data_IF_724271551605
#
_entry.id   IF_724271551605
#
_cell.length_a   1.000
_cell.length_b   1.000
_cell.length_c   1.000
_cell.angle_alpha   90.00
_cell.angle_beta   90.00
_cell.angle_gamma   90.00
#
_symmetry.space_group_name_H-M   'P 1'
#
loop_
_entity.id
_entity.type
_entity.pdbx_description
1 polymer ?
#
# COMPACT_ATOMS: atom_id res chain seq x y z
N UNK A 1 -6.86 -5.51 -8.20
CA UNK A 1 -6.46 -4.90 -7.24
C UNK A 1 -6.36 -3.44 -6.96
N UNK A 2 -6.01 -2.75 -8.54
CA UNK A 2 -6.74 -1.00 -8.29
C UNK A 2 -7.69 -0.98 -7.90
N UNK A 3 -8.79 -1.34 -8.17
CA UNK A 3 -10.10 -0.85 -7.03
C UNK A 3 -10.34 -1.34 -5.65
N UNK A 4 -9.28 -2.12 -5.24
CA UNK A 4 -9.45 -2.30 -3.58
C UNK A 4 -8.07 -1.32 -2.88
N UNK A 5 -7.41 -1.06 -4.15
CA UNK A 5 -6.17 -0.52 -3.62
C UNK A 5 -5.82 0.90 -4.03
N UNK A 6 -7.02 1.83 -3.63
CA UNK A 6 -7.18 3.50 -3.53
C UNK A 6 -7.83 4.14 -4.71
N UNK A 7 -8.57 5.47 -4.31
CA UNK A 7 -9.34 6.59 -4.93
C UNK A 7 -8.69 7.01 -5.72
N UNK A 8 -7.03 7.28 -5.72
CA UNK A 8 -6.26 7.58 -6.26
C UNK A 8 -5.89 7.18 -7.59
N UNK A 9 -6.59 6.25 -8.25
CA UNK A 9 -6.75 5.71 -9.45
C UNK A 9 -7.49 6.36 -10.32
N UNK A 10 -8.65 7.10 -9.81
CA UNK A 10 -9.83 8.01 -10.18
C UNK A 10 -8.66 9.22 -10.78
N UNK A 11 -7.30 9.26 -10.26
CA UNK A 11 -6.97 10.26 -11.28
C UNK A 11 -6.25 10.12 -12.79
N UNK A 12 -6.77 8.41 -13.14
CA UNK A 12 -6.43 8.58 -14.55
C UNK A 12 -7.62 9.51 -15.17
N UNK A 13 -8.83 9.87 -14.88
CA UNK A 13 -10.26 10.47 -15.39
C UNK A 13 -9.69 11.73 -16.23
N UNK A 14 -8.72 12.48 -15.39
CA UNK A 14 -7.91 13.45 -16.25
C UNK A 14 -7.40 13.58 -17.68
N UNK A 15 -6.33 12.09 -17.75
CA UNK A 15 -5.66 12.14 -18.58
C UNK A 15 -6.56 11.52 -20.19
N UNK A 16 -7.64 10.76 -19.42
CA UNK A 16 -8.62 10.40 -20.47
C UNK A 16 -10.12 11.66 -21.03
N UNK A 17 -10.49 12.32 -19.74
CA UNK A 17 -11.03 13.83 -20.32
C UNK A 17 -10.40 14.31 -21.15
N UNK A 18 -8.77 14.79 -20.97
CA UNK A 18 -8.23 15.53 -21.77
C UNK A 18 -7.82 15.09 -23.17
N UNK A 19 -7.55 13.25 -23.49
CA UNK A 19 -7.96 13.02 -24.51
C UNK A 19 -9.58 13.02 -25.08
N UNK A 20 -10.57 13.42 -24.61
CA UNK A 20 -11.35 13.22 -25.09
C UNK A 20 -12.18 14.52 -25.19
N UNK A 21 -11.44 15.70 -24.97
CA UNK A 21 -11.56 17.40 -25.40
C UNK A 21 -10.77 17.39 -26.32
N UNK A 22 -9.72 16.76 -26.42
CA UNK A 22 -8.74 17.45 -27.68
C UNK A 22 -9.12 16.11 -28.81
N UNK A 23 -9.86 15.28 -29.09
CA UNK A 23 -10.07 14.64 -30.42
C UNK A 23 -11.51 14.31 -30.46
N UNK A 24 -12.54 14.66 -30.40
CA UNK A 24 -13.84 14.84 -30.68
C UNK A 24 -14.10 13.51 -31.55
N UNK A 25 -13.39 13.99 -32.78
CA UNK A 25 -13.53 13.08 -33.99
C UNK A 25 -13.24 11.85 -33.69
N UNK A 26 -12.09 11.33 -32.86
CA UNK A 26 -11.78 9.69 -32.39
C UNK A 26 -12.52 9.37 -31.52
N UNK A 27 -13.09 10.33 -30.87
CA UNK A 27 -14.62 9.66 -30.28
C UNK A 27 -15.95 9.10 -30.93
N UNK A 28 -16.40 9.80 -31.96
CA UNK A 28 -17.07 9.63 -32.72
C UNK A 28 -16.50 8.37 -34.19
N UNK A 29 -15.36 7.94 -34.05
CA UNK A 29 -14.99 7.44 -34.98
C UNK A 29 -14.69 5.72 -34.05
N UNK A 30 -14.27 6.09 -32.61
CA UNK A 30 -14.29 4.70 -31.95
C UNK A 30 -15.06 4.54 -30.81
N UNK A 31 -16.50 4.87 -31.19
CA UNK A 31 -17.72 5.09 -29.93
C UNK A 31 -17.75 3.37 -29.41
N UNK A 32 -18.26 2.87 -30.23
CA UNK A 32 -18.05 0.78 -29.91
C UNK A 32 -16.67 0.94 -29.38
N UNK A 33 -15.51 1.60 -29.59
CA UNK A 33 -14.71 1.12 -28.42
C UNK A 33 -14.71 1.68 -27.17
N UNK A 34 -15.17 2.75 -26.62
CA UNK A 34 -14.97 3.69 -25.90
C UNK A 34 -16.32 3.31 -25.13
N UNK A 35 -17.43 2.55 -25.18
CA UNK A 35 -18.67 2.31 -25.03
C UNK A 35 -18.14 0.64 -24.60
N UNK A 36 -16.84 0.07 -25.42
CA UNK A 36 -16.56 -1.47 -24.57
C UNK A 36 -15.41 -1.32 -23.38
N UNK A 37 -15.04 -0.59 -23.49
CA UNK A 37 -14.42 0.36 -22.25
C UNK A 37 -14.68 0.71 -21.30
N UNK A 38 -15.95 1.53 -20.80
CA UNK A 38 -16.95 2.04 -20.26
C UNK A 38 -17.93 0.66 -19.34
N UNK A 39 -17.98 -0.11 -20.18
CA UNK A 39 -18.73 -1.23 -20.16
C UNK A 39 -18.06 -2.50 -19.01
N UNK A 40 -16.81 -2.37 -19.84
CA UNK A 40 -15.64 -3.73 -19.07
C UNK A 40 -14.86 -2.83 -17.50
N UNK A 41 -15.04 -1.57 -17.46
CA UNK A 41 -15.21 -0.85 -16.35
C UNK A 41 -16.03 -0.70 -15.47
N UNK A 42 -17.36 -0.70 -15.96
CA UNK A 42 -18.57 -0.92 -14.69
C UNK A 42 -18.58 -2.41 -14.52
N UNK A 43 -18.44 -3.34 -15.27
CA UNK A 43 -18.46 -4.81 -15.19
C UNK A 43 -17.08 -5.27 -14.12
N UNK A 44 -16.32 -4.36 -14.13
CA UNK A 44 -14.85 -4.65 -13.19
C UNK A 44 -15.44 -4.03 -11.85
N UNK A 45 -15.94 -3.20 -11.71
CA UNK A 45 -16.76 -2.31 -10.23
C UNK A 45 -18.15 -3.37 -10.13
N UNK A 46 -18.35 -4.60 -10.77
CA UNK A 46 -19.69 -5.22 -10.36
C UNK A 46 -19.15 -5.64 -8.63
N UNK A 47 -18.11 -6.64 -8.80
CA UNK A 47 -17.99 -7.09 -7.03
C UNK A 47 -18.06 -5.70 -6.15
N UNK A 48 -17.57 -4.43 -6.39
CA UNK A 48 -17.52 -3.86 -5.60
C UNK A 48 -19.64 -3.27 -4.84
N UNK A 49 -19.67 -2.92 -6.06
CA UNK A 49 -21.00 -2.68 -5.93
C UNK A 49 -22.30 -3.79 -5.52
N UNK A 50 -21.59 -4.85 -5.86
CA UNK A 50 -22.52 -6.02 -5.09
C UNK A 50 -22.02 -6.03 -3.36
N UNK A 51 -21.04 -6.11 -3.18
CA UNK A 51 -20.49 -5.99 -1.73
C UNK A 51 -20.96 -4.27 -1.41
N UNK A 52 -21.39 -3.53 -1.92
CA UNK A 52 -21.93 -2.16 -1.21
C UNK A 52 -23.29 -2.20 -0.73
N UNK A 53 -24.25 -3.33 -1.92
CA UNK A 53 -25.79 -3.89 -1.96
C UNK A 53 -25.85 -4.97 -1.15
N UNK A 54 -24.63 -5.71 -0.58
CA UNK A 54 -24.73 -6.32 0.71
C UNK A 54 -24.85 -6.40 1.94
N UNK A 55 -24.04 -4.73 2.11
CA UNK A 55 -23.32 -4.43 3.15
C UNK A 55 -23.54 -2.68 3.72
N UNK A 56 -24.81 -2.02 3.37
CA UNK A 56 -25.37 -1.27 3.23
C UNK A 56 -24.55 -0.01 2.70
N UNK A 57 -24.05 0.10 1.80
CA UNK A 57 -23.29 1.16 0.81
C UNK A 57 -21.95 1.52 1.68
N UNK A 58 -21.43 0.60 2.35
CA UNK A 58 -20.46 0.60 3.16
C UNK A 58 -18.79 1.03 2.50
N UNK A 59 -18.41 1.02 0.97
CA UNK A 59 -17.88 1.57 0.10
C UNK A 59 -17.97 2.96 0.17
N UNK A 60 -19.29 3.18 -0.47
CA UNK A 60 -20.07 4.39 -0.61
C UNK A 60 -19.39 5.36 0.31
N UNK A 61 -19.99 4.90 1.47
CA UNK A 61 -20.02 6.06 2.76
C UNK A 61 -18.68 6.13 3.27
N UNK A 62 -17.97 5.03 2.95
CA UNK A 62 -15.91 5.25 2.82
C UNK A 62 -15.52 6.59 2.22
N UNK A 63 -16.38 6.52 1.31
CA UNK A 63 -15.98 7.54 -0.43
C UNK A 63 -15.84 9.21 -0.11
N UNK A 64 -17.42 8.82 0.40
CA UNK A 64 -18.71 10.03 1.19
C UNK A 64 -17.28 10.61 1.79
N UNK A 65 -17.53 9.61 3.14
CA UNK A 65 -16.12 10.78 4.28
C UNK A 65 -14.35 10.95 4.12
N UNK A 66 -14.16 9.94 2.79
CA UNK A 66 -12.91 10.02 2.56
C UNK A 66 -13.09 11.95 1.52
N UNK A 67 -14.22 12.30 1.13
CA UNK A 67 -14.23 13.14 0.33
C UNK A 67 -15.34 14.58 0.69
N UNK A 68 -15.57 14.28 1.56
CA UNK A 68 -16.43 15.18 3.04
C UNK A 68 -15.30 15.65 4.54
N UNK A 69 -14.90 14.55 4.75
CA UNK A 69 -13.89 14.83 6.25
C UNK A 69 -12.01 15.21 5.62
N UNK A 70 -12.45 16.43 5.54
CA UNK A 70 -11.50 17.32 4.72
C UNK A 70 -10.04 17.60 5.77
N UNK A 71 -10.05 17.30 6.80
CA UNK A 71 -8.96 17.50 8.17
C UNK A 71 -8.10 16.04 7.51
N UNK A 72 -8.59 14.98 7.43
CA UNK A 72 -7.79 13.78 7.56
C UNK A 72 -7.34 13.42 6.03
N UNK A 73 -7.76 13.50 5.14
CA UNK A 73 -7.96 12.69 3.62
C UNK A 73 -7.09 13.47 2.61
N UNK A 74 -7.79 14.11 2.50
CA UNK A 74 -7.23 14.84 0.81
C UNK A 74 -7.80 16.03 1.09
N UNK A 75 -6.94 17.56 0.39
CA UNK A 75 -7.41 18.84 0.17
C UNK A 75 -8.34 18.89 -1.37
N UNK A 76 -9.10 19.43 -1.54
CA UNK A 76 -10.09 19.96 -2.68
C UNK A 76 -9.25 20.80 -3.48
N UNK A 77 -8.55 21.64 -3.10
CA UNK A 77 -8.15 22.89 -3.31
C UNK A 77 -7.07 22.09 -4.08
N UNK A 78 -6.77 22.74 -5.57
CA UNK A 78 -5.61 22.33 -6.35
C UNK A 78 -4.17 22.91 -6.01
N UNK A 79 -4.56 24.48 -5.95
CA UNK A 79 -3.31 25.43 -5.32
C UNK A 79 -2.86 24.90 -4.16
N UNK A 80 -3.05 23.79 -2.86
CA UNK A 80 -2.48 23.64 -2.13
C UNK A 80 -1.44 22.54 -2.90
N UNK A 81 -1.25 22.00 -3.68
CA UNK A 81 -0.80 21.34 -4.18
C UNK A 81 0.83 21.65 -4.64
N UNK A 82 0.52 22.96 -4.92
CA UNK A 82 1.71 23.60 -5.53
C UNK A 82 3.34 23.52 -4.55
N UNK A 83 2.97 24.15 -3.21
CA UNK A 83 4.71 23.71 -2.26
C UNK A 83 5.04 22.35 -2.19
N UNK A 84 4.44 21.55 -2.37
CA UNK A 84 3.98 20.02 -1.84
C UNK A 84 4.68 19.74 -3.37
N UNK A 85 4.22 19.87 -4.54
CA UNK A 85 4.76 19.32 -5.96
C UNK A 85 6.41 19.22 -5.99
N UNK A 86 7.38 20.01 -5.92
CA UNK A 86 8.71 19.48 -5.74
C UNK A 86 9.07 18.38 -4.95
N UNK A 87 8.65 18.14 -3.76
CA UNK A 87 9.03 17.31 -2.87
C UNK A 87 8.26 15.70 -3.13
N UNK A 88 7.19 15.94 -4.20
CA UNK A 88 6.28 14.67 -4.70
C UNK A 88 7.04 14.48 -5.85
N UNK A 89 7.35 14.93 -6.74
CA UNK A 89 8.01 14.94 -7.87
C UNK A 89 9.09 14.21 -7.87
N UNK A 90 10.17 14.46 -6.33
CA UNK A 90 11.06 14.12 -6.35
C UNK A 90 11.10 12.91 -5.82
N UNK A 91 10.18 12.29 -4.45
CA UNK A 91 9.47 11.29 -4.22
C UNK A 91 9.08 10.14 -5.19
N UNK A 92 8.45 10.60 -6.01
CA UNK A 92 8.16 9.91 -7.23
C UNK A 92 9.35 9.25 -8.10
N UNK A 93 10.03 10.11 -8.48
CA UNK A 93 11.10 10.12 -9.49
C UNK A 93 12.57 9.42 -8.26
N UNK A 94 12.81 9.59 -7.00
CA UNK A 94 13.76 8.29 -6.59
C UNK A 94 13.01 7.55 -6.54
N UNK A 95 11.78 7.07 -6.44
CA UNK A 95 11.08 6.03 -5.84
C UNK A 95 10.85 5.14 -6.84
N UNK A 96 10.59 5.38 -8.17
CA UNK A 96 10.19 4.53 -9.24
C UNK A 96 11.93 4.60 -10.47
N UNK A 97 12.27 5.53 -10.37
CA UNK A 97 13.70 5.62 -11.11
C UNK A 97 14.93 5.59 -10.48
N UNK A 98 15.13 6.44 -9.12
CA UNK A 98 16.54 6.41 -8.76
C UNK A 98 16.91 4.66 -8.00
N UNK A 99 15.84 4.22 -7.85
CA UNK A 99 16.11 2.63 -7.14
C UNK A 99 15.62 2.96 -5.15
N UNK A 100 15.03 3.82 -5.05
CA UNK A 100 14.83 4.45 -3.70
C UNK A 100 16.44 4.94 -3.32
N UNK A 101 17.57 5.41 -3.95
CA UNK A 101 18.23 6.08 -3.58
C UNK A 101 18.21 7.21 -2.90
N UNK A 102 17.70 8.31 -2.07
CA UNK A 102 17.82 9.56 -2.29
C UNK A 102 18.41 10.48 -2.77
N UNK A 103 20.10 10.34 -1.82
CA UNK A 103 21.16 10.85 -2.80
C UNK A 103 21.05 11.48 -4.48
N UNK A 104 20.88 9.76 -5.19
CA UNK A 104 20.70 9.78 -6.21
C UNK A 104 19.82 10.09 -6.89
N UNK A 105 18.56 9.80 -6.30
CA UNK A 105 16.87 10.75 -6.63
C UNK A 105 16.68 12.08 -6.58
N UNK A 106 17.93 12.71 -6.04
CA UNK A 106 17.54 14.12 -6.21
C UNK A 106 18.38 14.63 -7.66
N UNK A 107 19.61 14.51 -8.27
CA UNK A 107 20.29 14.16 -9.24
C UNK A 107 19.45 13.95 -10.68
N UNK A 108 18.43 12.65 -10.20
CA UNK A 108 17.71 11.84 -11.70
C UNK A 108 16.16 13.44 -11.43
N UNK A 109 15.87 13.69 -10.39
CA UNK A 109 14.75 14.32 -10.57
C UNK A 109 15.38 15.73 -11.16
N UNK A 110 16.42 16.36 -11.03
CA UNK A 110 16.63 17.27 -11.82
C UNK A 110 16.66 17.42 -12.99
N UNK A 111 17.50 16.53 -13.63
CA UNK A 111 18.19 16.02 -14.49
C UNK A 111 16.70 15.57 -15.44
N UNK A 112 15.94 14.80 -14.97
CA UNK A 112 14.27 14.46 -15.54
C UNK A 112 13.62 16.25 -16.26
N UNK A 113 13.48 16.79 -14.66
CA UNK A 113 12.85 17.95 -14.81
C UNK A 113 13.56 19.08 -16.14
N UNK A 114 14.58 19.20 -16.23
CA UNK A 114 15.42 19.55 -17.21
C UNK A 114 15.33 18.90 -18.71
N UNK A 115 15.24 17.52 -18.98
CA UNK A 115 14.67 16.81 -20.03
C UNK A 115 13.41 16.99 -20.26
N UNK A 116 12.78 17.27 -19.39
CA UNK A 116 10.67 17.59 -19.35
C UNK A 116 10.53 18.77 -20.21
N UNK A 117 11.76 19.70 -19.50
CA UNK A 117 11.30 21.20 -20.30
C UNK A 117 11.81 21.53 -21.45
N UNK A 118 13.24 20.87 -21.61
CA UNK A 118 13.37 20.73 -22.57
C UNK A 118 12.77 20.17 -24.40
N UNK A 119 11.95 19.50 -23.43
CA UNK A 119 11.42 18.54 -24.54
C UNK A 119 9.87 18.80 -25.19
N UNK A 120 9.65 20.22 -24.00
CA UNK A 120 8.55 21.71 -24.02
C UNK A 120 8.38 22.09 -25.48
N UNK A 121 9.88 22.76 -25.48
CA UNK A 121 10.13 23.31 -26.33
C UNK A 121 10.59 22.60 -27.38
N UNK A 122 11.29 22.10 -27.64
CA UNK A 122 11.57 20.89 -28.80
C UNK A 122 10.82 20.01 -29.65
N UNK A 123 9.81 19.66 -29.13
CA UNK A 123 8.57 18.53 -29.15
C UNK A 123 7.34 19.24 -29.10
N UNK A 124 6.64 19.73 -29.97
CA UNK A 124 5.05 19.35 -30.23
C UNK A 124 4.59 18.54 -30.53
N UNK A 125 4.49 17.31 -29.41
CA UNK A 125 3.54 15.95 -30.03
C UNK A 125 2.53 15.85 -29.06
N UNK A 126 1.20 15.44 -29.50
CA UNK A 126 0.19 14.72 -28.60
C UNK A 126 0.48 14.25 -27.46
N UNK A 127 1.60 13.13 -28.01
CA UNK A 127 1.54 12.19 -27.29
C UNK A 127 2.61 12.70 -25.82
N UNK A 128 3.33 13.56 -25.77
CA UNK A 128 4.34 14.22 -25.12
C UNK A 128 3.38 15.06 -23.83
N UNK A 129 2.17 15.33 -24.70
CA UNK A 129 0.95 16.43 -24.01
C UNK A 129 0.07 15.48 -22.81
N UNK A 130 -0.59 14.27 -23.44
CA UNK A 130 -1.23 13.99 -22.52
C UNK A 130 -0.07 13.03 -21.63
N UNK A 131 0.87 12.22 -21.63
CA UNK A 131 1.79 12.23 -20.98
C UNK A 131 2.26 13.04 -19.59
N UNK A 132 1.89 14.34 -20.17
CA UNK A 132 2.14 15.53 -19.23
C UNK A 132 1.36 15.60 -18.12
N UNK A 133 -0.18 15.75 -19.18
CA UNK A 133 -1.32 15.54 -17.98
C UNK A 133 -1.69 14.38 -16.88
N UNK A 134 -1.70 13.50 -17.46
CA UNK A 134 -1.20 12.41 -16.67
C UNK A 134 -0.22 12.43 -16.00
N UNK A 135 0.94 12.77 -15.63
CA UNK A 135 1.91 12.87 -14.99
C UNK A 135 1.75 13.44 -13.22
N UNK A 136 1.81 15.16 -14.33
CA UNK A 136 1.17 16.05 -13.06
C UNK A 136 -0.07 16.54 -12.57
N UNK A 137 -1.69 16.09 -13.08
CA UNK A 137 -2.60 15.30 -12.55
C UNK A 137 -2.25 14.08 -11.65
N UNK A 138 -1.52 13.22 -12.00
CA UNK A 138 -1.29 12.58 -10.71
C UNK A 138 -0.12 13.18 -9.50
N UNK A 139 0.95 13.74 -9.59
CA UNK A 139 1.10 14.36 -8.63
C UNK A 139 0.34 15.44 -7.91
N UNK A 140 0.05 16.32 -8.72
CA UNK A 140 -1.20 16.71 -8.11
C UNK A 140 -1.76 16.39 -7.17
N UNK A 141 -2.27 15.13 -7.67
CA UNK A 141 -3.23 14.29 -7.07
C UNK A 141 -3.16 13.56 -5.56
N UNK A 142 -1.54 13.00 -5.11
CA UNK A 142 -0.81 12.79 -4.40
C UNK A 142 -0.37 13.43 -3.80
N UNK A 143 0.00 14.86 -4.34
CA UNK A 143 0.52 15.98 -3.12
C UNK A 143 -0.74 16.67 -2.21
N UNK A 144 -2.26 16.39 -2.74
CA UNK A 144 -3.15 16.97 -2.26
C UNK A 144 -3.80 15.08 -1.10
N UNK A 145 -3.02 14.51 -1.13
CA UNK A 145 -3.20 13.38 -0.26
C UNK A 145 -2.35 13.95 1.00
N UNK A 146 -2.94 13.88 2.28
CA UNK A 146 -2.53 14.44 3.75
C UNK A 146 -1.86 13.30 4.30
N UNK A 147 -2.10 11.85 4.01
CA UNK A 147 -1.64 10.48 4.60
C UNK A 147 -0.38 10.38 4.03
N UNK A 148 0.52 9.37 4.71
CA UNK A 148 1.78 8.80 4.85
C UNK A 148 1.31 8.19 3.02
N UNK A 149 2.09 8.51 2.05
CA UNK A 149 2.09 8.37 0.87
C UNK A 149 2.95 6.60 0.34
N UNK A 150 2.69 5.27 0.07
CA UNK A 150 3.73 4.44 0.10
C UNK A 150 3.50 4.49 -1.28
N UNK A 151 4.77 3.56 -1.66
CA UNK A 151 5.25 2.86 -3.04
C UNK A 151 3.56 2.44 -4.02
N UNK A 152 3.16 1.62 -3.55
CA UNK A 152 2.18 1.17 -4.72
C UNK A 152 0.83 1.87 -4.35
N UNK A 153 1.12 2.94 -4.14
CA UNK A 153 0.25 4.34 -4.46
C UNK A 153 0.90 5.20 -5.72
N UNK A 154 1.71 4.58 -6.15
CA UNK A 154 2.13 5.07 -7.59
C UNK A 154 1.67 3.67 -8.60
N UNK A 155 1.00 3.46 -8.70
CA UNK A 155 0.93 2.23 -9.46
C UNK A 155 -0.12 2.95 -10.52
N UNK A 156 -0.75 3.99 -10.12
CA UNK A 156 -1.49 4.56 -11.41
C UNK A 156 -0.72 5.93 -12.60
N UNK A 157 0.89 6.10 -11.73
CA UNK A 157 1.42 7.13 -12.13
C UNK A 157 3.22 6.09 -12.67
N UNK A 158 3.07 4.87 -12.85
CA UNK A 158 3.99 4.29 -12.79
C UNK A 158 4.57 3.78 -14.44
N UNK A 159 2.93 3.85 -15.31
CA UNK A 159 3.63 3.38 -16.71
C UNK A 159 3.96 5.22 -17.11
N UNK A 160 3.06 5.90 -16.92
CA UNK A 160 3.62 6.85 -17.46
C UNK A 160 4.74 8.17 -17.13
N UNK A 161 5.30 7.62 -16.12
CA UNK A 161 6.99 8.74 -15.79
C UNK A 161 8.36 7.54 -16.51
N UNK A 162 7.91 6.29 -17.12
CA UNK A 162 8.93 5.66 -17.83
C UNK A 162 8.30 6.10 -19.56
N UNK A 163 7.24 5.92 -19.50
CA UNK A 163 6.97 6.46 -21.23
C UNK A 163 7.11 8.63 -21.57
N UNK A 164 7.37 9.05 -20.10
CA UNK A 164 7.87 10.39 -20.43
C UNK A 164 9.65 10.50 -20.02
N UNK A 165 9.94 9.46 -19.37
CA UNK A 165 11.63 9.50 -19.53
C UNK A 165 11.67 8.96 -20.77
N UNK A 166 11.28 7.38 -21.79
CA UNK A 166 11.85 7.31 -22.97
C UNK A 166 11.36 8.27 -24.40
N UNK A 167 10.52 9.27 -23.94
CA UNK A 167 10.30 10.72 -24.48
C UNK A 167 11.72 11.87 -24.59
N UNK A 168 12.06 11.75 -23.63
CA UNK A 168 12.65 12.82 -23.13
C UNK A 168 14.33 12.54 -23.48
N UNK A 169 14.38 11.35 -22.91
CA UNK A 169 15.83 10.82 -23.09
C UNK A 169 15.87 10.09 -24.54
N UNK A 170 14.99 9.87 -25.63
CA UNK A 170 15.26 9.63 -26.99
C UNK A 170 15.57 10.50 -27.92
N UNK A 171 15.87 12.03 -26.94
CA UNK A 171 16.35 13.42 -27.66
C UNK A 171 17.79 13.56 -27.50
N UNK A 172 18.52 12.74 -26.86
CA UNK A 172 19.90 13.16 -26.70
C UNK A 172 20.72 12.57 -27.31
N UNK A 173 22.08 12.27 -27.11
CA UNK A 173 22.67 11.55 -27.73
C UNK A 173 22.15 9.80 -27.54
N UNK A 174 22.67 8.91 -28.58
CA UNK A 174 22.36 7.53 -28.38
C UNK A 174 22.58 7.06 -27.45
N UNK A 175 24.42 7.16 -27.50
CA UNK A 175 25.28 6.60 -26.34
C UNK A 175 25.19 6.90 -25.13
N UNK A 176 24.51 8.14 -25.23
CA UNK A 176 24.08 9.14 -23.36
C UNK A 176 23.03 8.63 -22.86
N UNK A 177 21.75 8.16 -24.14
CA UNK A 177 20.64 7.67 -23.83
C UNK A 177 20.83 6.50 -23.26
N UNK A 178 21.48 5.25 -23.56
CA UNK A 178 22.21 3.74 -23.20
C UNK A 178 22.23 3.95 -21.83
N UNK A 179 23.29 5.14 -22.01
CA UNK A 179 24.33 5.24 -20.47
C UNK A 179 22.93 5.38 -19.33
N UNK A 180 22.19 6.03 -19.91
CA UNK A 180 21.29 6.62 -18.74
C UNK A 180 20.43 5.40 -18.29
N UNK A 181 19.98 5.09 -19.31
CA UNK A 181 18.88 3.86 -19.45
C UNK A 181 19.83 2.52 -18.24
N UNK A 182 21.49 2.33 -18.81
CA UNK A 182 21.68 1.52 -18.10
C UNK A 182 21.92 1.50 -16.39
N UNK A 183 22.17 2.52 -16.29
CA UNK A 183 22.18 3.04 -15.01
C UNK A 183 21.33 3.09 -14.22
N UNK A 184 19.90 4.01 -14.69
CA UNK A 184 18.99 4.04 -13.85
C UNK A 184 18.26 2.43 -13.54
N UNK A 185 18.56 1.75 -14.49
CA UNK A 185 17.88 0.12 -14.51
C UNK A 185 19.04 -0.56 -13.97
N UNK A 186 20.71 -0.09 -13.88
CA UNK A 186 20.94 -1.00 -12.72
C UNK A 186 20.43 -0.53 -11.28
N UNK A 187 20.34 0.50 -10.68
CA UNK A 187 19.88 1.04 -9.72
C UNK A 187 18.63 0.51 -8.76
N UNK A 188 17.84 0.05 -10.30
CA UNK A 188 16.72 -0.54 -9.95
C UNK A 188 16.72 -2.13 -9.43
N UNK A 189 17.37 -2.61 -10.64
CA UNK A 189 17.80 -4.31 -9.67
C UNK A 189 18.93 -4.03 -8.32
N UNK A 190 19.45 -3.39 -8.21
CA UNK A 190 20.57 -3.57 -7.33
C UNK A 190 19.84 -2.69 -5.78
N UNK A 191 18.53 -1.94 -6.35
CA UNK A 191 18.11 -1.54 -4.84
C UNK A 191 16.47 -2.69 -4.72
N UNK A 192 16.45 -3.52 -5.64
CA UNK A 192 15.25 -4.63 -5.81
C UNK A 192 15.24 -5.26 -4.30
N UNK A 193 13.99 -5.85 -3.51
CA UNK A 193 13.66 -6.63 -2.66
C UNK A 193 14.51 -8.04 -2.68
N UNK A 194 14.37 -8.40 -4.04
CA UNK A 194 14.76 -9.57 -4.69
C UNK A 194 16.38 -10.30 -4.37
N UNK A 195 17.16 -9.20 -3.88
CA UNK A 195 17.93 -9.33 -3.22
C UNK A 195 18.55 -10.32 -1.83
N UNK A 196 17.42 -10.61 -1.06
CA UNK A 196 17.21 -10.57 0.44
C UNK A 196 16.65 -12.11 -0.21
N UNK A 197 16.98 -13.25 1.16
CA UNK A 197 15.31 -14.14 1.25
C UNK A 197 14.38 -13.71 1.44
N UNK A 198 13.25 -14.28 0.81
CA UNK A 198 11.81 -13.63 1.57
C UNK A 198 11.65 -14.12 3.16
N UNK A 199 10.89 -13.39 3.41
CA UNK A 199 10.74 -13.81 5.16
C UNK A 199 10.04 -14.95 5.65
N UNK A 200 9.89 -15.47 4.63
CA UNK A 200 8.88 -17.01 4.77
C UNK A 200 7.38 -16.83 5.73
N UNK A 201 6.87 -15.58 5.85
CA UNK A 201 6.14 -15.20 7.00
C UNK A 201 5.55 -16.45 6.84
N UNK A 202 4.50 -17.46 6.12
CA UNK A 202 3.30 -18.09 6.09
C UNK A 202 3.74 -19.44 6.58
N UNK A 203 5.14 -19.80 6.34
CA UNK A 203 5.65 -20.95 7.26
C UNK A 203 6.32 -20.83 8.52
N UNK A 204 6.21 -19.69 8.98
CA UNK A 204 6.70 -19.15 10.29
C UNK A 204 5.22 -18.91 10.87
N UNK A 205 4.25 -18.55 10.45
CA UNK A 205 2.91 -18.67 10.94
C UNK A 205 2.52 -19.72 11.65
N UNK A 206 2.59 -20.77 10.43
CA UNK A 206 2.10 -21.95 10.77
C UNK A 206 3.02 -23.06 11.37
N UNK A 207 4.32 -22.54 12.18
CA UNK A 207 5.16 -22.88 13.00
C UNK A 207 4.50 -22.42 14.22
N UNK A 208 4.47 -21.05 14.60
CA UNK A 208 4.04 -20.81 15.37
C UNK A 208 2.44 -21.23 16.56
N UNK A 209 1.41 -21.19 15.07
CA UNK A 209 0.24 -21.67 15.47
C UNK A 209 0.21 -22.79 16.05
N UNK A 210 1.19 -23.90 15.05
CA UNK A 210 1.19 -25.15 15.43
C UNK A 210 1.56 -25.59 16.75
N UNK A 211 2.86 -24.70 17.25
CA UNK A 211 3.20 -24.98 18.07
C UNK A 211 2.47 -24.15 19.10
N UNK A 212 1.39 -23.36 19.41
CA UNK A 212 0.34 -23.15 20.39
C UNK A 212 -0.34 -24.08 20.48
N UNK A 213 -0.60 -24.65 19.22
CA UNK A 213 -1.75 -25.40 19.18
C UNK A 213 -1.35 -27.02 20.20
N UNK A 214 0.08 -27.38 20.04
CA UNK A 214 0.43 -28.15 20.32
C UNK A 214 0.88 -28.12 22.23
N UNK A 215 1.36 -26.72 22.46
CA UNK A 215 1.44 -26.47 23.67
C UNK A 215 0.60 -26.19 24.77
N UNK A 216 -0.74 -25.87 23.69
CA UNK A 216 -2.45 -25.74 24.49
C UNK A 216 -2.49 -27.10 25.21
N UNK A 217 -2.04 -28.43 25.08
CA UNK A 217 -2.19 -29.13 25.58
C UNK A 217 -3.73 -30.19 25.34
N UNK A 218 -4.61 -29.69 24.35
CA UNK A 218 -5.54 -30.21 24.40
C UNK A 218 -6.77 -29.23 25.09
N UNK A 219 -6.61 -28.34 25.84
CA UNK A 219 -7.43 -27.76 26.86
C UNK A 219 -7.95 -26.28 25.77
N UNK A 220 -9.12 -25.64 26.00
CA UNK A 220 -9.73 -24.74 25.48
C UNK A 220 -8.40 -23.11 25.60
N UNK A 221 -8.63 -22.72 24.40
CA UNK A 221 -7.15 -21.68 24.78
C UNK A 221 -8.05 -20.33 23.81
N UNK A 222 -7.38 -19.01 24.15
CA UNK A 222 -7.64 -17.42 23.54
C UNK A 222 -5.85 -17.48 22.91
N UNK A 223 -6.04 -16.36 21.97
CA UNK A 223 -4.59 -15.81 21.12
C UNK A 223 -5.01 -14.28 20.91
N UNK A 224 -3.92 -13.69 21.15
CA UNK A 224 -3.42 -12.42 21.29
C UNK A 224 -2.17 -12.26 20.48
N UNK A 225 -2.25 -11.01 19.88
CA UNK A 225 -1.03 -10.50 18.81
C UNK A 225 -0.43 -9.34 19.45
N UNK A 226 0.74 -9.11 19.49
CA UNK A 226 1.35 -7.97 20.32
C UNK A 226 2.21 -7.64 18.98
N UNK A 227 2.25 -6.75 18.27
CA UNK A 227 3.01 -6.15 16.93
C UNK A 227 2.66 -4.53 16.84
N UNK A 228 3.41 -4.01 15.88
CA UNK A 228 3.17 -3.00 15.56
C UNK A 228 2.79 -2.72 14.36
N UNK A 229 3.28 -3.07 13.50
CA UNK A 229 2.82 -3.16 12.06
C UNK A 229 1.69 -4.08 11.20
N UNK A 230 1.16 -5.70 12.67
CA UNK A 230 0.95 -6.50 11.82
C UNK A 230 -0.13 -6.81 12.25
N UNK A 231 -1.36 -7.10 11.97
CA UNK A 231 -2.42 -7.79 12.89
C UNK A 231 -3.01 -9.52 12.91
N UNK A 232 -3.51 -9.84 14.10
CA UNK A 232 -3.55 -11.01 14.30
C UNK A 232 -4.21 -12.15 12.89
N UNK A 233 -4.90 -11.52 11.98
CA UNK A 233 -5.92 -12.59 10.98
C UNK A 233 -4.73 -13.73 10.65
N UNK A 234 -3.45 -13.13 10.14
CA UNK A 234 -2.45 -14.15 9.61
C UNK A 234 -2.42 -15.45 10.42
N UNK A 235 -2.28 -15.25 11.91
CA UNK A 235 -2.78 -16.26 12.87
C UNK A 235 -3.94 -16.80 13.19
N UNK A 236 -4.96 -16.15 13.33
CA UNK A 236 -6.50 -16.51 13.42
C UNK A 236 -6.91 -17.52 12.27
N UNK A 237 -6.46 -16.99 11.19
CA UNK A 237 -6.84 -17.90 10.12
C UNK A 237 -6.15 -19.73 10.18
N UNK A 238 -5.24 -19.91 10.83
CA UNK A 238 -4.76 -21.50 11.15
C UNK A 238 -5.61 -21.69 12.29
N UNK A 239 -5.13 -20.68 13.35
CA UNK A 239 -6.03 -21.11 14.79
C UNK A 239 -7.28 -21.52 15.04
N UNK A 240 -8.28 -20.33 13.87
CA UNK A 240 -9.93 -21.07 13.82
C UNK A 240 -10.20 -21.85 13.21
N UNK A 241 -9.05 -23.56 13.01
CA UNK A 241 -9.59 -24.99 12.21
C UNK A 241 -9.25 -25.65 13.36
N UNK A 242 -8.78 -24.93 14.54
CA UNK A 242 -8.77 -25.98 15.97
C UNK A 242 -9.50 -25.62 16.65
N UNK A 243 -10.57 -26.97 16.93
CA UNK A 243 -11.93 -26.69 17.85
C UNK A 243 -11.63 -26.09 19.12
N UNK A 244 -10.50 -26.03 19.76
CA UNK A 244 -10.27 -25.96 21.34
C UNK A 244 -9.93 -24.43 21.49
N UNK A 245 -9.99 -23.40 20.25
CA UNK A 245 -9.56 -22.26 19.95
C UNK A 245 -10.90 -21.19 20.16
N UNK A 246 -11.25 -20.61 21.13
CA UNK A 246 -12.44 -19.43 20.78
C UNK A 246 -11.43 -18.00 21.28
N UNK A 247 -12.48 -17.13 20.17
CA UNK A 247 -12.36 -15.87 20.19
C UNK A 247 -13.01 -15.32 22.23
N UNK A 248 -11.97 -14.54 22.53
CA UNK A 248 -11.65 -13.64 23.64
C UNK A 248 -13.21 -13.27 23.78
N UNK A 249 -13.95 -12.71 22.67
CA UNK A 249 -15.17 -12.19 22.94
C UNK A 249 -16.79 -13.30 23.27
N UNK A 250 -16.40 -14.68 22.70
CA UNK A 250 -17.43 -15.79 22.74
C UNK A 250 -17.02 -16.52 24.02
N UNK A 251 -16.03 -16.49 24.30
CA UNK A 251 -15.33 -17.31 25.87
C UNK A 251 -14.29 -16.77 26.15
N UNK A 252 -13.86 -16.63 27.03
CA UNK A 252 -12.41 -16.51 28.20
C UNK A 252 -12.16 -18.25 28.41
N UNK A 253 -11.26 -18.33 28.22
CA UNK A 253 -10.58 -19.48 28.43
C UNK A 253 -9.70 -19.60 29.78
N UNK A 254 -9.28 -20.27 30.37
CA UNK A 254 -7.89 -20.42 31.32
C UNK A 254 -6.62 -20.24 31.33
N UNK A 255 -6.22 -20.54 29.37
CA UNK A 255 -5.05 -20.07 28.92
C UNK A 255 -5.18 -18.99 28.03
N UNK A 256 -4.29 -17.96 28.12
CA UNK A 256 -4.62 -16.85 26.96
C UNK A 256 -2.55 -17.41 26.34
N UNK A 257 -2.34 -17.12 24.99
CA UNK A 257 -1.41 -17.20 23.92
C UNK A 257 -1.05 -16.08 23.63
N UNK A 258 -0.06 -15.61 23.45
CA UNK A 258 0.46 -13.85 23.38
C UNK A 258 1.32 -14.26 22.20
N UNK A 259 1.18 -14.20 21.18
CA UNK A 259 2.68 -13.61 20.08
C UNK A 259 2.93 -12.53 20.22
N UNK A 260 4.40 -11.79 20.33
CA UNK A 260 4.83 -10.59 20.39
C UNK A 260 6.18 -10.94 19.06
N UNK A 261 5.68 -9.97 17.86
CA UNK A 261 6.92 -9.87 17.32
C UNK A 261 7.51 -8.29 18.14
N UNK A 262 8.52 -8.50 18.08
CA UNK A 262 9.19 -7.20 19.02
C UNK A 262 10.03 -6.21 17.93
N UNK A 263 9.10 -6.03 16.48
CA UNK A 263 9.52 -4.82 16.16
C UNK A 263 9.19 -3.39 16.47
N UNK A 264 10.20 -2.81 16.61
CA UNK A 264 9.63 -1.25 17.67
C UNK A 264 8.57 -1.31 18.80
N UNK A 265 8.40 -2.59 19.38
CA UNK A 265 7.50 -2.48 20.39
C UNK A 265 8.21 -3.57 21.50
N UNK A 266 7.67 -3.40 22.88
CA UNK A 266 8.39 -3.97 24.61
C UNK A 266 7.02 -5.44 24.16
N UNK A 267 7.85 -6.53 24.39
CA UNK A 267 7.28 -7.56 24.54
C UNK A 267 6.81 -8.03 25.94
N UNK A 268 5.78 -7.33 26.83
CA UNK A 268 5.64 -7.13 27.67
C UNK A 268 3.90 -7.42 27.93
N UNK A 269 3.36 -8.50 28.19
CA UNK A 269 2.03 -9.12 28.05
C UNK A 269 1.48 -8.78 29.35
N UNK A 270 1.77 -8.89 30.91
CA UNK A 270 1.36 -8.56 31.46
C UNK A 270 1.13 -7.16 31.67
N UNK A 271 0.12 -6.94 31.99
CA UNK A 271 -0.65 -5.43 32.20
C UNK A 271 -0.59 -4.80 31.16
N UNK A 272 -0.88 -5.17 29.90
CA UNK A 272 -0.81 -4.56 28.52
C UNK A 272 -2.04 -3.64 28.44
N UNK A 273 -2.56 -2.43 27.71
CA UNK A 273 -3.61 -2.25 27.56
C UNK A 273 -4.08 -2.44 26.25
N UNK A 274 -3.43 -3.27 25.52
CA UNK A 274 -4.02 -4.16 24.40
C UNK A 274 -5.31 -5.01 24.61
N UNK A 275 -6.29 -5.11 24.18
CA UNK A 275 -7.79 -5.35 24.17
C UNK A 275 -7.54 -6.90 24.70
N UNK A 276 -7.30 -7.89 23.70
CA UNK A 276 -7.20 -9.03 23.68
C UNK A 276 -6.31 -9.91 24.93
N UNK A 277 -5.38 -8.60 25.38
CA UNK A 277 -4.79 -9.30 26.64
C UNK A 277 -5.76 -8.66 28.09
N UNK A 278 -5.93 -7.57 27.43
CA UNK A 278 -6.10 -6.59 29.19
C UNK A 278 -8.10 -7.47 29.04
N UNK A 279 -8.26 -7.76 28.24
CA UNK A 279 -9.82 -8.45 28.47
C UNK A 279 -9.65 -9.97 28.81
N UNK A 280 -8.69 -10.55 28.83
CA UNK A 280 -8.07 -11.97 29.65
C UNK A 280 -8.22 -11.79 30.89
N UNK A 281 -7.82 -10.75 31.70
CA UNK A 281 -8.06 -9.80 32.75
C UNK A 281 -6.54 -10.27 33.73
N UNK A 282 -6.74 -10.28 35.15
CA UNK A 282 -5.12 -10.12 35.59
C UNK A 282 -4.30 -11.68 35.37
N UNK A 283 -3.25 -12.33 34.80
CA UNK A 283 -2.65 -13.12 34.81
C UNK A 283 -0.77 -13.31 34.83
N UNK A 284 -0.95 -14.13 35.10
CA UNK A 284 1.09 -13.97 34.82
C UNK A 284 0.91 -14.81 33.98
N UNK A 285 2.83 -14.49 33.43
CA UNK A 285 3.33 -15.80 32.17
C UNK A 285 3.81 -17.16 33.36
N UNK A 286 3.45 -18.16 32.74
CA UNK A 286 3.38 -19.48 32.91
C UNK A 286 4.87 -19.98 32.30
N UNK A 287 4.28 -19.70 31.01
CA UNK A 287 5.52 -19.91 30.24
C UNK A 287 5.66 -19.06 28.81
N UNK A 288 6.70 -18.91 28.30
CA UNK A 288 7.48 -18.58 27.01
C UNK A 288 8.73 -19.39 26.87
N UNK A 289 8.74 -19.02 24.96
CA UNK A 289 9.25 -19.23 24.19
C UNK A 289 9.83 -18.26 22.73
N UNK A 290 10.10 -18.99 21.84
CA UNK A 290 10.62 -18.43 20.88
C UNK A 290 10.87 -18.99 19.38
N UNK A 291 10.36 -18.84 18.65
CA UNK A 291 10.74 -18.74 17.05
C UNK A 291 11.47 -18.14 16.18
N UNK A 292 12.40 -18.45 15.85
CA UNK A 292 12.93 -16.72 15.39
C UNK A 292 13.21 -15.85 16.34
N UNK A 293 12.85 -14.87 16.00
CA UNK A 293 12.45 -13.51 16.42
C UNK A 293 11.61 -13.30 17.09
N UNK A 294 10.68 -13.95 16.74
CA UNK A 294 9.26 -14.03 17.80
C UNK A 294 9.00 -14.69 19.16
N UNK A 295 8.50 -14.02 20.25
CA UNK A 295 8.45 -14.45 21.00
C UNK A 295 6.86 -14.82 21.46
N UNK A 296 6.89 -16.01 22.36
CA UNK A 296 5.35 -17.10 22.56
C UNK A 296 5.52 -16.67 23.77
N UNK A 297 4.14 -16.40 24.61
CA UNK A 297 3.99 -16.10 25.76
C UNK A 297 2.28 -16.96 26.38
N UNK A 298 2.62 -18.55 27.31
CA UNK A 298 1.38 -18.98 27.55
C UNK A 298 1.22 -17.94 29.29
N UNK A 299 -0.23 -17.11 29.07
CA UNK A 299 -0.44 -16.83 30.13
C UNK A 299 -1.90 -17.55 30.51
N UNK A 300 -2.07 -17.65 32.42
CA UNK A 300 -2.95 -18.25 33.16
C UNK A 300 -3.34 -16.84 33.88
N UNK A 301 -4.69 -16.94 34.72
CA UNK A 301 -5.34 -16.26 35.00
C UNK A 301 -4.59 -16.22 37.08
N UNK A 302 -4.49 -14.88 37.28
CA UNK A 302 -3.69 -14.55 38.63
C UNK A 302 -4.54 -13.87 39.45
N UNK A 303 -5.82 -14.27 39.97
CA UNK A 303 -6.81 -13.62 40.56
C UNK A 303 -5.94 -12.86 41.75
N UNK A 304 -5.23 -13.84 42.34
CA UNK A 304 -4.39 -12.68 43.85
C UNK A 304 -3.15 -11.62 43.42
N UNK A 305 -3.00 -11.15 42.29
CA UNK A 305 -1.97 -10.51 41.40
C UNK A 305 -0.66 -10.72 42.49
N UNK A 306 -0.19 -11.99 42.51
CA UNK A 306 0.98 -12.01 43.49
C UNK A 306 1.81 -13.33 42.41
#
# INVERSE_FOLDING_TARGET
MCLNSHYLALLLLFPALFIIILDRKYITHHWSSVIGALFTFLLSLAPQLLFDLKHDGQNIKALTIFFTQRETTVSVLPYKALPILPAMFNQVTTRLLAGKVESVGVIVSIIFSVLIIYSLFKIKNRFLNISLVWFFSGLVGLALYKQHIYDHYFGFIYPVIFILLAITVSRINKYLAIIIVIILSGLSIFSNQFQWEPPKQLVTTQQIDKSIIDKSNGEPFNFALLAKMNYDPGYLYYLSENKNYFHLKDLITDQLFVVCEPFQIDCNPINNPKWGIAAFGWAKIDSQWEIGDIKIFRLIHNPTGN
#
